data_IF_551698612511
#
_entry.id   IF_551698612511
#
_cell.length_a   1.000
_cell.length_b   1.000
_cell.length_c   1.000
_cell.angle_alpha   90.00
_cell.angle_beta   90.00
_cell.angle_gamma   90.00
#
_symmetry.space_group_name_H-M   'P 1'
#
loop_
_entity.id
_entity.type
_entity.pdbx_description
1 polymer ?
#
# COMPACT_ATOMS: atom_id res chain seq x y z
N UNK A 1 -11.87 -11.01 4.99
CA UNK A 1 -11.95 -9.46 4.39
C UNK A 1 -11.91 -8.51 4.90
N UNK A 2 -11.26 -7.32 4.54
CA UNK A 2 -11.62 -6.24 5.91
C UNK A 2 -12.24 -4.77 5.48
N UNK A 3 -12.81 -4.32 5.97
CA UNK A 3 -13.83 -3.12 5.56
C UNK A 3 -13.14 -2.38 4.19
N UNK A 4 -12.04 -2.08 4.16
CA UNK A 4 -11.30 -1.52 2.78
C UNK A 4 -11.31 -2.45 1.57
N UNK A 5 -11.06 -3.72 1.86
CA UNK A 5 -11.08 -5.09 0.98
C UNK A 5 -12.15 -4.95 0.30
N UNK A 6 -13.36 -5.08 1.40
CA UNK A 6 -14.76 -4.77 0.40
C UNK A 6 -15.24 -4.15 -0.32
N UNK A 7 -15.00 -2.46 0.30
CA UNK A 7 -14.83 -1.54 -0.57
C UNK A 7 -14.06 -1.35 -1.68
N UNK A 8 -13.10 -1.53 -1.88
CA UNK A 8 -11.79 -1.48 -2.88
C UNK A 8 -12.72 -2.62 -3.92
N UNK A 9 -13.46 -3.68 -3.60
CA UNK A 9 -13.89 -5.12 -4.40
C UNK A 9 -15.05 -4.24 -4.88
N UNK A 10 -15.98 -3.74 -4.38
CA UNK A 10 -17.09 -3.28 -4.85
C UNK A 10 -17.13 -1.73 -5.59
N UNK A 11 -15.96 -1.25 -6.27
CA UNK A 11 -16.04 -0.61 -7.17
C UNK A 11 -16.05 -0.41 -8.33
N UNK A 12 -16.66 0.14 -8.63
CA UNK A 12 -16.98 0.18 -10.41
C UNK A 12 -15.82 -0.12 -11.63
N UNK A 13 -16.26 -1.07 -12.61
CA UNK A 13 -15.11 -1.73 -12.71
C UNK A 13 -14.29 -0.96 -13.71
N UNK A 14 -14.63 0.32 -14.33
CA UNK A 14 -14.22 1.44 -14.72
C UNK A 14 -13.45 2.36 -14.02
N UNK A 15 -13.41 1.61 -12.73
CA UNK A 15 -12.30 1.86 -11.53
C UNK A 15 -11.15 1.47 -11.00
N UNK A 16 -11.65 -0.23 -11.37
CA UNK A 16 -11.09 -1.41 -10.63
C UNK A 16 -9.88 -1.27 -12.25
N UNK A 17 -10.27 -0.88 -13.16
CA UNK A 17 -9.17 -1.36 -14.54
C UNK A 17 -8.04 -0.19 -13.97
N UNK A 18 -7.91 0.91 -14.22
CA UNK A 18 -7.30 2.39 -13.34
C UNK A 18 -5.65 1.27 -12.30
N UNK A 19 -5.91 0.54 -11.60
CA UNK A 19 -5.30 -0.16 -10.40
C UNK A 19 -4.06 -0.67 -11.43
N UNK A 20 -4.37 -1.96 -12.54
CA UNK A 20 -4.01 -2.69 -13.54
C UNK A 20 -2.71 -2.25 -14.09
N UNK A 21 -2.60 -1.39 -14.32
CA UNK A 21 -0.97 -0.21 -15.04
C UNK A 21 -0.05 -0.80 -14.18
N UNK A 22 -0.38 -0.33 -12.86
CA UNK A 22 0.67 0.01 -12.16
C UNK A 22 0.76 -1.36 -11.03
N UNK A 23 -0.14 -1.39 -10.42
CA UNK A 23 -0.36 -2.71 -9.24
C UNK A 23 -0.96 -4.33 -9.70
N UNK A 24 -0.92 -4.47 -10.94
CA UNK A 24 -1.66 -5.54 -11.88
C UNK A 24 -3.25 -5.19 -11.09
N UNK A 25 -3.88 -5.53 -10.27
CA UNK A 25 -5.40 -5.36 -9.74
C UNK A 25 -5.54 -4.62 -8.36
N UNK A 26 -6.80 -4.82 -7.80
CA UNK A 26 -7.14 -4.19 -7.05
C UNK A 26 -6.66 -5.16 -5.15
N UNK A 27 -6.26 -6.18 -5.14
CA UNK A 27 -5.81 -7.23 -4.36
C UNK A 27 -4.47 -6.47 -4.17
N UNK A 28 -4.17 -6.94 -5.54
CA UNK A 28 -2.25 -6.16 -5.11
C UNK A 28 -1.57 -4.47 -5.10
N UNK A 29 -2.85 -3.79 -5.12
CA UNK A 29 -2.80 -2.55 -4.60
C UNK A 29 -3.07 -2.75 -3.63
N UNK A 30 -3.94 -3.09 -2.61
CA UNK A 30 -3.89 -3.47 -1.73
C UNK A 30 -2.95 -4.31 -0.61
N UNK A 31 -2.52 -4.97 -1.12
CA UNK A 31 -0.94 -5.92 -0.73
C UNK A 31 0.33 -5.11 -0.62
N UNK A 32 0.31 -3.91 -2.03
CA UNK A 32 1.16 -3.13 -1.79
C UNK A 32 1.02 -1.95 -0.76
N UNK A 33 -0.01 -1.78 -0.67
CA UNK A 33 -0.12 -0.56 0.37
C UNK A 33 0.24 -0.67 2.12
N UNK A 34 -0.29 -2.08 2.26
CA UNK A 34 -0.60 -2.85 3.41
C UNK A 34 1.11 -3.28 3.89
N UNK A 35 2.11 -3.68 2.87
CA UNK A 35 3.83 -3.82 3.24
C UNK A 35 4.26 -2.56 2.78
N UNK A 36 4.05 -1.36 2.42
CA UNK A 36 4.20 -0.02 2.67
C UNK A 36 4.34 0.73 4.00
N UNK A 37 3.06 0.28 4.79
CA UNK A 37 2.53 0.58 6.31
C UNK A 37 3.80 -0.40 6.77
N UNK A 38 3.68 -1.23 6.29
CA UNK A 38 4.20 -2.50 7.66
C UNK A 38 6.26 -2.32 7.48
N UNK A 39 6.34 -1.68 6.32
CA UNK A 39 8.00 -1.17 6.06
C UNK A 39 8.48 -0.06 7.13
N UNK A 40 7.58 0.87 6.58
CA UNK A 40 7.78 2.18 7.20
C UNK A 40 7.33 2.40 8.77
N UNK A 41 6.67 1.36 9.42
CA UNK A 41 6.20 0.85 10.90
C UNK A 41 7.76 0.25 10.91
N UNK A 42 8.28 -1.07 10.63
CA UNK A 42 8.96 -1.67 11.07
C UNK A 42 10.52 -0.86 10.88
N UNK A 43 10.78 -0.13 9.97
CA UNK A 43 11.94 0.86 9.80
C UNK A 43 12.20 1.27 11.20
N UNK A 44 10.89 2.64 11.43
CA UNK A 44 11.01 3.13 12.63
C UNK A 44 11.05 2.97 13.85
N UNK A 45 10.63 1.35 13.71
CA UNK A 45 10.74 0.65 15.22
C UNK A 45 12.42 0.22 15.60
N UNK A 46 12.93 -0.62 14.71
CA UNK A 46 13.92 -1.31 14.05
C UNK A 46 15.27 -0.25 14.10
N UNK A 47 15.11 0.77 13.65
CA UNK A 47 15.60 1.90 13.33
C UNK A 47 16.78 1.69 13.22
N UNK A 48 17.18 0.41 11.40
CA UNK A 48 18.21 0.22 10.91
C UNK A 48 19.07 0.95 9.99
N UNK A 49 20.69 0.89 9.82
CA UNK A 49 21.37 1.65 9.10
C UNK A 49 20.75 2.50 8.25
N UNK A 50 20.82 3.94 8.56
CA UNK A 50 20.40 5.09 7.69
C UNK A 50 18.72 5.02 7.83
N UNK A 51 17.84 4.45 8.84
CA UNK A 51 16.67 4.62 8.80
C UNK A 51 15.87 5.97 8.58
N UNK A 52 16.34 6.90 8.85
CA UNK A 52 15.65 8.19 8.48
C UNK A 52 15.46 8.56 6.79
N UNK A 53 16.59 7.91 6.61
CA UNK A 53 16.61 8.54 4.92
C UNK A 53 15.51 7.47 4.25
N UNK A 54 15.62 6.31 4.52
CA UNK A 54 14.65 4.65 4.54
C UNK A 54 13.24 5.14 4.60
N UNK A 55 13.26 6.02 5.71
CA UNK A 55 11.50 6.56 6.05
C UNK A 55 10.81 7.60 5.36
N UNK A 56 11.86 8.82 5.18
CA UNK A 56 11.76 9.70 3.89
C UNK A 56 11.28 9.19 2.62
N UNK A 57 12.09 8.04 2.36
CA UNK A 57 12.03 7.31 0.82
C UNK A 57 10.11 6.49 0.91
N UNK A 58 9.99 5.77 2.37
CA UNK A 58 8.89 5.15 2.11
C UNK A 58 7.43 5.85 2.47
N UNK A 59 7.94 7.27 3.12
CA UNK A 59 6.76 8.63 3.10
C UNK A 59 6.41 8.97 1.62
N UNK A 60 7.65 9.41 0.98
CA UNK A 60 7.50 9.54 -0.32
C UNK A 60 6.60 9.04 -1.02
N UNK A 61 6.81 7.75 -1.10
CA UNK A 61 6.15 6.14 -1.64
C UNK A 61 4.62 6.18 -1.33
N UNK A 62 4.45 6.36 -0.26
CA UNK A 62 3.05 6.60 0.15
C UNK A 62 3.01 7.48 -0.88
N UNK A 63 3.18 9.01 0.07
CA UNK A 63 2.37 10.00 -0.54
C UNK A 63 2.18 9.96 -2.39
N UNK A 64 3.14 9.17 -2.86
CA UNK A 64 2.78 8.84 -4.50
C UNK A 64 1.66 7.97 -4.58
N UNK A 65 1.50 6.87 -3.97
CA UNK A 65 0.62 6.12 -4.10
C UNK A 65 -1.07 7.08 -3.59
N UNK A 66 -0.60 7.83 -2.89
CA UNK A 66 -2.31 8.42 -2.32
C UNK A 66 -2.60 9.80 -3.42
N UNK A 67 -1.75 9.92 -3.68
CA UNK A 67 -1.81 10.54 -5.34
C UNK A 67 -2.25 10.34 -6.63
N UNK A 68 -1.76 9.08 -6.97
CA UNK A 68 -2.13 8.25 -8.04
C UNK A 68 -3.16 7.99 -7.35
N UNK A 69 -4.15 7.78 -6.48
CA UNK A 69 -5.34 6.90 -6.49
C UNK A 69 -6.07 8.35 -6.39
N UNK A 70 -5.88 9.48 -6.24
CA UNK A 70 -6.22 10.85 -6.48
C UNK A 70 -6.61 10.73 -7.67
N UNK A 71 -6.12 10.71 -8.25
CA UNK A 71 -6.28 10.70 -10.14
C UNK A 71 -7.09 9.81 -10.63
N UNK A 72 -7.32 8.62 -10.03
CA UNK A 72 -8.41 8.02 -10.40
C UNK A 72 -9.85 8.55 -9.87
N UNK A 73 -9.82 9.06 -9.00
CA UNK A 73 -10.96 10.14 -8.53
C UNK A 73 -11.60 9.53 -7.39
N UNK A 74 -11.09 8.62 -6.33
CA UNK A 74 -11.44 8.59 -4.92
C UNK A 74 -10.48 9.08 -4.54
N UNK A 75 -10.78 9.07 -3.16
CA UNK A 75 -9.98 9.70 -1.99
C UNK A 75 -8.88 8.61 -1.23
N UNK A 76 -7.40 9.32 -1.99
CA UNK A 76 -6.22 8.47 -1.74
C UNK A 76 -5.80 8.83 -0.68
N UNK A 77 -5.96 9.55 -0.06
CA UNK A 77 -5.28 9.89 1.52
C UNK A 77 -6.64 8.73 2.39
N UNK A 78 -7.67 8.75 2.46
CA UNK A 78 -8.28 8.70 3.27
C UNK A 78 -8.52 6.27 3.04
N UNK A 79 -7.79 6.24 1.44
CA UNK A 79 -7.95 4.12 1.67
C UNK A 79 -6.50 4.20 1.68
N UNK A 80 -5.26 4.51 1.45
CA UNK A 80 -4.70 4.44 2.04
C UNK A 80 -4.24 4.53 3.68
N UNK A 81 -4.53 5.18 4.73
CA UNK A 81 -5.18 5.52 5.94
C UNK A 81 -5.86 4.18 6.30
N UNK A 82 -6.80 3.33 5.66
CA UNK A 82 -7.57 2.59 6.51
C UNK A 82 -6.98 1.21 5.65
N UNK A 83 -6.17 1.09 4.88
CA UNK A 83 -4.86 0.18 4.81
C UNK A 83 -4.13 0.18 5.74
N UNK A 84 -3.07 0.80 5.79
CA UNK A 84 -2.04 1.28 7.05
C UNK A 84 -2.98 0.98 8.39
N UNK A 85 -4.33 1.21 8.77
CA UNK A 85 -5.04 0.43 9.63
C UNK A 85 -5.17 -0.72 9.71
N UNK A 86 -5.37 -1.55 8.71
CA UNK A 86 -5.80 -2.99 8.82
C UNK A 86 -4.21 -3.46 9.19
N UNK A 87 -3.49 -3.13 8.63
CA UNK A 87 -2.19 -3.67 9.25
C UNK A 87 -1.85 -3.34 10.24
N UNK A 88 -1.99 -2.31 10.80
CA UNK A 88 -1.98 -1.94 12.41
C UNK A 88 -2.71 -2.71 13.64
N UNK A 89 -3.88 -2.89 13.21
CA UNK A 89 -4.65 -3.94 14.00
C UNK A 89 -4.29 -5.53 13.46
N UNK A 90 -3.69 -5.92 12.33
CA UNK A 90 -3.25 -7.37 12.74
C UNK A 90 -2.00 -7.48 13.30
N UNK A 91 -1.35 -6.38 13.67
CA UNK A 91 -0.08 -5.97 13.90
C UNK A 91 -0.04 -6.12 15.60
N UNK A 92 -0.78 -5.43 15.99
CA UNK A 92 -1.66 -5.36 17.51
C UNK A 92 -1.95 -6.99 18.03
N UNK A 93 -2.91 -7.52 17.17
CA UNK A 93 -3.30 -9.04 17.24
C UNK A 93 -2.83 -9.87 17.11
N UNK A 94 -1.16 -9.58 16.90
CA UNK A 94 -0.19 -11.23 16.49
C UNK A 94 -0.79 -11.39 14.86
N UNK A 95 -1.33 -11.16 14.54
CA UNK A 95 -1.97 -11.38 13.12
C UNK A 95 -0.99 -11.74 12.40
N UNK A 96 -0.77 -12.91 11.59
CA UNK A 96 -0.15 -12.80 9.50
C UNK A 96 -0.41 -13.44 9.09
N UNK A 97 -1.15 -11.88 8.22
CA UNK A 97 -1.80 -11.95 6.69
C UNK A 97 -1.22 -13.15 5.74
N UNK A 98 -1.68 -13.81 4.87
CA UNK A 98 -1.20 -14.78 3.83
C UNK A 98 -0.67 -13.81 2.53
N UNK A 99 0.52 -13.55 2.76
CA UNK A 99 0.79 -12.44 1.71
C UNK A 99 1.56 -12.75 0.58
N UNK A 100 0.31 -12.91 -0.15
CA UNK A 100 0.10 -13.17 -2.20
C UNK A 100 0.91 -12.32 -2.97
N UNK A 101 2.24 -11.97 -2.46
CA UNK A 101 3.16 -11.49 -2.78
C UNK A 101 4.18 -11.72 -2.61
N UNK A 102 5.07 -11.38 -4.25
CA UNK A 102 6.79 -12.02 -3.97
C UNK A 102 7.74 -10.45 -4.11
N UNK A 103 8.64 -10.32 -2.93
CA UNK A 103 9.29 -9.24 -3.03
C UNK A 103 9.75 -8.32 -4.97
N UNK A 104 9.74 -9.50 -5.76
CA UNK A 104 10.46 -9.05 -7.05
C UNK A 104 9.44 -7.96 -7.56
N UNK A 105 7.88 -8.22 -7.48
CA UNK A 105 6.43 -7.84 -7.39
C UNK A 105 6.63 -6.72 -6.75
N UNK A 106 6.74 -6.39 -5.62
CA UNK A 106 6.58 -5.59 -4.34
C UNK A 106 7.58 -4.39 -5.10
N UNK A 107 8.79 -4.66 -5.12
CA UNK A 107 9.99 -3.70 -5.81
C UNK A 107 9.58 -3.53 -7.56
N UNK A 108 8.89 -4.45 -8.27
CA UNK A 108 8.30 -3.45 -9.36
C UNK A 108 7.23 -2.74 -9.40
N UNK A 109 6.08 -2.73 -8.46
CA UNK A 109 5.52 -1.73 -8.03
C UNK A 109 6.18 -0.34 -7.50
N UNK A 110 6.66 -0.64 -6.82
CA UNK A 110 7.67 0.32 -6.06
C UNK A 110 8.17 1.56 -7.26
N UNK A 111 8.99 0.85 -7.63
CA UNK A 111 9.96 1.40 -9.08
C UNK A 111 8.50 2.51 -9.83
N UNK A 112 7.61 1.50 -10.71
CA UNK A 112 6.37 2.28 -11.20
C UNK A 112 5.81 3.20 -10.28
N UNK A 113 5.52 2.91 -9.54
CA UNK A 113 5.04 4.52 -8.56
C UNK A 113 5.55 5.33 -8.12
N UNK A 114 7.48 4.75 -8.40
CA UNK A 114 8.55 6.36 -7.79
C UNK A 114 8.53 7.17 -9.85
N UNK A 115 8.09 6.24 -10.70
CA UNK A 115 7.57 6.92 -12.07
C UNK A 115 7.03 7.77 -12.07
N UNK A 116 5.76 8.05 -11.36
CA UNK A 116 4.65 9.07 -11.25
C UNK A 116 5.16 10.12 -10.85
#
# INVERSE_FOLDING_TARGET
MTKIQETLAALPEEKKVLFAPVFGDVDKFYTAVYLIARNEHVTDQEKPDRYEDRLQVIRRIRSKVEKLVDSFGLEGSEIVADIASDYFEDYVNYKEPDIQMTNDEFIGIIQKVSQV
#
